data_IF_125738902676
#
_entry.id   IF_125738902676
#
_cell.length_a   1.000
_cell.length_b   1.000
_cell.length_c   1.000
_cell.angle_alpha   90.00
_cell.angle_beta   90.00
_cell.angle_gamma   90.00
#
_symmetry.space_group_name_H-M   'P 1'
#
loop_
_entity.id
_entity.type
_entity.pdbx_description
1 polymer ?
#
# COMPACT_ATOMS: atom_id res chain seq x y z
N UNK A 1 29.28 -8.92 -6.91
CA UNK A 1 30.14 -9.31 -8.54
C UNK A 1 27.93 -9.55 -9.15
N UNK A 2 27.91 -8.57 -9.72
CA UNK A 2 26.61 -8.09 -10.13
C UNK A 2 26.61 -9.45 -10.87
N UNK A 3 25.09 -10.27 -10.85
CA UNK A 3 25.03 -11.77 -11.72
C UNK A 3 24.17 -10.96 -12.59
N UNK A 4 24.48 -11.44 -13.94
CA UNK A 4 23.96 -11.16 -14.99
C UNK A 4 22.13 -11.39 -14.67
N UNK A 5 21.20 -10.60 -15.09
CA UNK A 5 20.07 -10.87 -15.60
C UNK A 5 19.90 -12.28 -16.04
N UNK A 6 19.16 -13.40 -15.01
CA UNK A 6 18.60 -14.48 -15.60
C UNK A 6 17.48 -14.65 -16.25
N UNK A 7 17.11 -14.97 -17.24
CA UNK A 7 15.61 -15.63 -17.74
C UNK A 7 15.26 -16.57 -17.35
N UNK A 8 14.00 -16.51 -16.87
CA UNK A 8 13.33 -17.17 -15.90
C UNK A 8 11.63 -17.40 -16.12
N UNK A 9 11.14 -18.64 -15.94
CA UNK A 9 9.78 -18.71 -16.66
C UNK A 9 8.70 -18.45 -15.20
N UNK A 10 8.09 -17.20 -15.13
CA UNK A 10 7.53 -17.04 -13.75
C UNK A 10 6.20 -17.69 -13.45
N UNK A 11 6.02 -18.66 -12.70
CA UNK A 11 4.81 -19.59 -12.22
C UNK A 11 4.23 -18.74 -11.23
N UNK A 12 2.33 -18.99 -11.41
CA UNK A 12 1.57 -19.03 -10.05
C UNK A 12 0.99 -19.91 -9.75
N UNK A 13 0.95 -20.54 -8.59
CA UNK A 13 0.35 -21.24 -7.86
C UNK A 13 -0.83 -21.05 -7.18
N UNK A 14 -1.69 -21.50 -6.28
CA UNK A 14 -2.98 -21.30 -5.42
C UNK A 14 -1.77 -20.50 -4.43
N UNK A 15 -0.90 -21.00 -3.59
CA UNK A 15 -0.25 -20.98 -2.60
C UNK A 15 1.28 -19.96 -2.83
N UNK A 16 2.02 -19.87 -4.09
CA UNK A 16 3.45 -19.45 -4.38
C UNK A 16 3.28 -19.23 -5.80
N UNK A 17 4.30 -18.18 -5.52
CA UNK A 17 5.09 -17.69 -6.79
C UNK A 17 6.34 -18.45 -7.00
N UNK A 18 6.45 -19.21 -8.47
CA UNK A 18 7.40 -19.88 -8.67
C UNK A 18 8.66 -19.31 -9.80
N UNK A 19 9.76 -19.47 -9.42
CA UNK A 19 10.50 -19.31 -10.54
C UNK A 19 11.16 -20.32 -11.35
N UNK A 20 11.44 -21.16 -12.30
CA UNK A 20 11.66 -21.90 -12.85
C UNK A 20 13.17 -21.33 -14.09
N UNK A 21 13.96 -22.70 -13.87
CA UNK A 21 14.78 -22.40 -14.97
C UNK A 21 14.09 -23.00 -16.09
N UNK A 22 14.61 -22.31 -17.45
CA UNK A 22 13.87 -22.50 -18.91
C UNK A 22 14.34 -23.67 -19.12
N UNK A 23 15.84 -24.15 -18.87
CA UNK A 23 15.93 -25.04 -19.61
C UNK A 23 15.47 -26.52 -18.88
N UNK A 24 15.92 -26.48 -18.01
CA UNK A 24 15.84 -27.96 -16.93
C UNK A 24 13.82 -27.54 -16.24
N UNK A 25 13.57 -26.78 -16.55
CA UNK A 25 12.07 -26.38 -15.67
C UNK A 25 12.14 -26.80 -14.13
N UNK A 26 13.38 -26.81 -13.25
CA UNK A 26 13.72 -27.02 -12.22
C UNK A 26 13.33 -25.55 -11.68
N UNK A 27 12.86 -25.80 -10.44
CA UNK A 27 12.15 -24.73 -9.04
C UNK A 27 13.26 -24.05 -8.62
N UNK A 28 13.59 -22.79 -9.16
CA UNK A 28 15.15 -21.98 -8.64
C UNK A 28 14.40 -21.27 -7.48
N UNK A 29 13.40 -20.50 -7.54
CA UNK A 29 12.46 -19.58 -6.00
C UNK A 29 11.57 -20.31 -5.88
N UNK A 30 10.87 -20.55 -4.54
CA UNK A 30 9.41 -20.46 -4.27
C UNK A 30 9.26 -20.00 -3.51
N UNK A 31 8.08 -18.91 -3.61
CA UNK A 31 7.76 -17.95 -2.29
C UNK A 31 6.27 -17.94 -2.11
N UNK A 32 5.78 -18.16 -1.17
CA UNK A 32 4.25 -18.26 -0.42
C UNK A 32 3.89 -16.46 -0.52
N UNK A 33 2.59 -16.84 -1.81
CA UNK A 33 1.75 -15.40 -2.06
C UNK A 33 1.39 -14.87 -1.02
N UNK A 34 1.37 -15.57 -0.20
CA UNK A 34 0.82 -14.71 1.69
C UNK A 34 2.40 -13.94 1.85
N UNK A 35 3.13 -13.71 1.98
CA UNK A 35 4.91 -13.30 2.06
C UNK A 35 4.96 -11.86 0.87
N UNK A 36 4.07 -11.41 -0.52
CA UNK A 36 3.73 -10.31 -1.03
C UNK A 36 3.37 -9.31 -0.25
N UNK A 37 3.95 -8.04 0.09
CA UNK A 37 3.96 -7.23 0.49
C UNK A 37 3.64 -5.79 -0.20
N UNK A 38 4.47 -5.72 -1.55
CA UNK A 38 3.78 -4.61 -2.25
C UNK A 38 3.93 -5.44 -3.50
N UNK A 39 3.40 -4.55 -4.72
CA UNK A 39 4.12 -4.94 -5.98
C UNK A 39 4.34 -3.45 -6.94
N UNK A 40 5.94 -3.39 -6.83
CA UNK A 40 5.98 -1.87 -7.35
C UNK A 40 6.05 -2.21 -8.64
N UNK A 41 5.02 -1.10 -9.47
CA UNK A 41 5.25 -0.75 -10.97
C UNK A 41 6.52 0.55 -11.13
N UNK A 42 7.28 0.30 -11.81
CA UNK A 42 8.39 1.02 -11.81
C UNK A 42 7.85 2.46 -13.18
N UNK A 43 7.59 3.63 -12.94
CA UNK A 43 6.90 4.70 -13.93
C UNK A 43 8.14 5.00 -15.27
N UNK A 44 9.54 4.72 -14.34
CA UNK A 44 10.56 5.17 -15.88
C UNK A 44 10.88 3.66 -16.71
N UNK A 45 10.22 2.63 -16.48
CA UNK A 45 10.33 1.83 -17.47
C UNK A 45 9.26 0.72 -17.41
N UNK A 46 8.60 1.23 -18.88
CA UNK A 46 7.36 0.08 -18.94
C UNK A 46 7.36 -1.46 -18.61
N UNK A 47 8.55 -1.99 -18.45
CA UNK A 47 8.64 -3.48 -18.57
C UNK A 47 9.47 -3.69 -17.24
N UNK A 48 9.45 -2.72 -16.23
CA UNK A 48 10.43 -3.16 -15.24
C UNK A 48 9.17 -3.16 -14.21
N UNK A 49 9.18 -4.46 -13.07
CA UNK A 49 8.41 -4.29 -11.99
C UNK A 49 9.37 -4.88 -10.77
N UNK A 50 9.01 -4.76 -9.57
CA UNK A 50 9.62 -5.44 -8.54
C UNK A 50 8.51 -6.25 -7.29
N UNK A 51 8.68 -7.03 -6.91
CA UNK A 51 7.48 -8.15 -5.48
C UNK A 51 8.60 -7.39 -4.42
N UNK A 52 8.14 -6.95 -3.11
CA UNK A 52 8.21 -6.89 -2.18
C UNK A 52 7.80 -8.15 -1.13
N UNK A 53 8.46 -8.49 -0.30
CA UNK A 53 8.75 -9.58 0.37
C UNK A 53 8.44 -9.09 1.92
N UNK A 54 7.72 -9.87 2.76
CA UNK A 54 7.74 -9.83 4.56
C UNK A 54 8.99 -10.02 5.08
N UNK A 55 9.85 -10.59 4.51
CA UNK A 55 10.89 -10.49 4.89
C UNK A 55 12.12 -9.41 5.17
N UNK A 56 11.69 -8.72 3.64
CA UNK A 56 12.43 -7.47 3.74
C UNK A 56 13.16 -7.42 2.49
N UNK A 57 13.29 -8.55 1.59
CA UNK A 57 13.76 -8.60 0.19
C UNK A 57 12.83 -8.69 -0.63
N UNK A 58 13.47 -8.56 -1.98
CA UNK A 58 12.93 -7.49 -3.07
C UNK A 58 13.19 -8.88 -4.37
N UNK A 59 12.35 -8.96 -5.49
CA UNK A 59 12.88 -9.51 -6.54
C UNK A 59 12.11 -8.11 -7.96
N UNK A 60 13.42 -8.16 -8.73
CA UNK A 60 12.88 -6.84 -9.60
C UNK A 60 13.26 -7.44 -10.82
N UNK A 61 11.85 -7.50 -11.66
CA UNK A 61 11.12 -8.36 -13.37
C UNK A 61 11.47 -7.36 -14.32
N UNK A 62 11.96 -8.19 -15.63
CA UNK A 62 11.12 -7.59 -16.67
C UNK A 62 10.67 -8.00 -17.62
N UNK A 63 9.70 -7.64 -18.05
CA UNK A 63 8.87 -8.27 -19.15
C UNK A 63 8.07 -7.92 -20.03
N UNK A 64 7.76 -7.41 -21.35
CA UNK A 64 6.85 -6.99 -22.38
C UNK A 64 5.52 -6.19 -21.98
N UNK A 65 4.86 -7.19 -20.89
CA UNK A 65 3.38 -7.87 -20.67
C UNK A 65 3.27 -7.36 -19.12
N UNK A 66 4.15 -6.42 -18.65
CA UNK A 66 3.81 -6.03 -17.11
C UNK A 66 2.95 -6.48 -16.18
N UNK A 67 2.17 -4.99 -16.91
CA UNK A 67 0.58 -4.46 -16.39
C UNK A 67 -0.21 -5.84 -16.33
N UNK A 68 -0.07 -6.96 -17.21
CA UNK A 68 -0.93 -8.20 -17.02
C UNK A 68 -0.46 -8.73 -15.92
N UNK A 69 0.90 -8.52 -16.11
CA UNK A 69 1.47 -10.05 -15.11
C UNK A 69 1.09 -8.85 -13.75
N UNK A 70 1.01 -7.82 -13.26
CA UNK A 70 0.69 -7.22 -12.43
C UNK A 70 -0.87 -7.46 -11.52
N UNK A 71 -1.00 -7.32 -12.77
CA UNK A 71 -3.04 -7.61 -12.43
C UNK A 71 -2.81 -9.27 -12.30
N UNK A 72 -2.51 -10.00 -12.76
CA UNK A 72 -2.46 -11.72 -12.28
C UNK A 72 -1.57 -12.34 -11.48
N UNK A 73 -0.94 -11.19 -10.65
CA UNK A 73 -0.23 -11.77 -9.50
C UNK A 73 -1.26 -11.20 -8.31
N UNK A 74 -1.83 -9.52 -8.64
CA UNK A 74 -2.45 -9.28 -7.27
C UNK A 74 -3.43 -9.63 -6.90
N UNK A 75 -4.33 -10.32 -8.66
CA UNK A 75 -5.43 -11.23 -8.44
C UNK A 75 -4.79 -12.58 -7.29
N UNK A 76 -3.87 -13.12 -7.90
CA UNK A 76 -3.59 -14.28 -6.96
C UNK A 76 -2.95 -13.99 -5.26
N UNK A 77 -2.46 -13.36 -5.36
CA UNK A 77 -1.89 -12.92 -3.94
C UNK A 77 -3.37 -12.55 -3.09
N UNK A 78 -3.97 -11.99 -3.78
CA UNK A 78 -5.46 -11.60 -3.04
C UNK A 78 -6.45 -13.10 -2.60
N UNK A 79 -6.10 -13.76 -4.01
CA UNK A 79 -6.65 -14.79 -3.36
C UNK A 79 -6.54 -16.01 -2.83
N UNK A 80 -5.19 -16.05 -2.28
CA UNK A 80 -4.41 -16.64 -1.36
C UNK A 80 -4.72 -16.10 0.29
N UNK A 81 -5.47 -15.05 0.16
CA UNK A 81 -5.79 -14.53 1.37
C UNK A 81 -5.36 -13.14 1.96
N UNK A 82 -3.96 -12.94 0.81
CA UNK A 82 -3.24 -11.54 1.95
C UNK A 82 -4.15 -10.68 0.90
N UNK A 83 -5.30 -10.20 1.60
CA UNK A 83 -5.92 -8.71 1.28
C UNK A 83 -5.21 -7.57 0.85
N UNK A 84 -4.03 -7.22 1.48
CA UNK A 84 -3.35 -6.03 1.76
C UNK A 84 -2.58 -5.71 0.57
N UNK A 85 -2.63 -6.55 -0.26
CA UNK A 85 -1.13 -6.07 -1.38
C UNK A 85 -1.80 -5.38 -2.49
N UNK A 86 -1.36 -4.34 -2.82
CA UNK A 86 -1.49 -3.48 -3.83
C UNK A 86 0.14 -3.50 -4.45
N UNK A 87 -0.47 -2.52 -5.73
CA UNK A 87 0.45 -1.51 -6.90
C UNK A 87 0.81 -0.67 -6.08
N UNK A 88 2.05 -0.36 -6.43
CA UNK A 88 2.47 0.99 -5.76
C UNK A 88 3.33 1.42 -7.28
N UNK A 89 3.93 2.75 -6.85
CA UNK A 89 4.93 3.06 -8.09
C UNK A 89 6.59 3.30 -7.35
N UNK A 90 6.33 3.76 -5.80
CA UNK A 90 8.05 3.43 -5.57
C UNK A 90 8.08 2.02 -4.10
N UNK A 91 9.45 1.98 -3.76
CA UNK A 91 9.67 1.07 -3.20
C UNK A 91 9.16 1.15 -1.85
N UNK A 92 8.67 0.47 -1.06
CA UNK A 92 8.41 0.61 0.82
C UNK A 92 9.43 1.06 1.06
N UNK A 93 9.36 2.56 1.72
CA UNK A 93 10.39 2.81 2.67
C UNK A 93 10.71 2.52 3.93
N UNK A 94 11.77 1.58 4.01
CA UNK A 94 12.03 0.62 5.30
C UNK A 94 11.95 1.77 6.82
N UNK A 95 12.78 2.80 6.54
CA UNK A 95 12.38 3.78 7.97
C UNK A 95 11.33 4.48 8.19
N UNK A 96 10.23 4.28 7.57
CA UNK A 96 8.98 4.60 7.43
C UNK A 96 8.01 3.81 8.12
N UNK A 97 8.47 2.49 8.19
CA UNK A 97 7.71 1.68 9.44
C UNK A 97 7.93 1.43 10.57
N UNK A 98 7.21 1.58 11.67
CA UNK A 98 7.43 1.18 13.15
C UNK A 98 8.07 -0.07 13.72
N UNK A 99 7.60 -0.72 12.86
CA UNK A 99 8.23 -2.34 12.93
C UNK A 99 8.27 -3.04 11.81
N UNK A 100 8.85 -4.20 12.40
CA UNK A 100 8.81 -5.37 10.97
C UNK A 100 7.30 -5.60 9.80
N UNK A 101 7.78 -5.34 8.35
CA UNK A 101 6.73 -5.96 7.80
C UNK A 101 5.97 -7.31 8.09
N UNK A 102 6.50 -8.14 8.63
CA UNK A 102 5.87 -9.23 9.01
C UNK A 102 4.78 -9.13 10.35
N UNK A 103 4.86 -8.44 10.74
CA UNK A 103 4.20 -7.75 12.00
C UNK A 103 3.08 -6.62 11.96
N UNK A 104 2.20 -7.19 12.55
CA UNK A 104 0.93 -6.19 12.51
C UNK A 104 0.96 -5.16 13.50
N UNK A 105 0.87 -3.64 13.15
CA UNK A 105 1.37 -2.61 14.08
C UNK A 105 0.03 -2.82 14.88
N UNK A 106 0.38 -2.02 15.95
CA UNK A 106 -1.25 -1.94 17.20
C UNK A 106 -1.59 -0.50 16.88
N UNK A 107 -2.55 -0.25 17.63
CA UNK A 107 -3.95 0.58 16.80
C UNK A 107 -2.95 2.63 17.18
N UNK A 108 -1.80 2.28 18.47
CA UNK A 108 -1.77 3.55 18.86
C UNK A 108 -0.87 4.20 18.03
N UNK A 109 -0.56 3.19 16.92
CA UNK A 109 0.84 3.59 15.55
C UNK A 109 -0.38 4.19 14.42
N UNK A 110 -1.56 3.63 14.67
CA UNK A 110 -2.60 4.02 13.35
C UNK A 110 -2.94 6.00 14.01
N UNK A 111 -3.24 5.62 15.11
CA UNK A 111 -3.82 6.71 15.81
C UNK A 111 -2.87 7.83 15.69
N UNK A 112 -1.42 7.75 16.05
CA UNK A 112 -0.44 8.32 15.26
C UNK A 112 0.03 8.88 14.43
N UNK A 113 0.22 8.31 13.08
CA UNK A 113 -0.07 8.63 11.97
C UNK A 113 -1.46 9.32 11.55
N UNK A 114 -2.34 9.17 12.41
CA UNK A 114 -3.79 9.66 11.33
C UNK A 114 -3.36 11.60 12.50
N UNK A 115 -3.08 11.61 13.89
CA UNK A 115 -2.52 12.75 14.22
C UNK A 115 -1.51 13.78 13.01
N UNK A 116 -0.65 13.13 12.55
CA UNK A 116 0.74 13.82 11.60
C UNK A 116 -0.53 14.29 10.49
N UNK A 117 -0.99 13.21 9.85
CA UNK A 117 -2.23 13.87 8.74
C UNK A 117 -2.72 14.99 9.49
N UNK A 118 -3.87 15.39 10.26
CA UNK A 118 -4.09 16.32 10.82
C UNK A 118 -3.09 17.65 11.54
N UNK A 119 -2.11 17.34 11.95
CA UNK A 119 -0.74 18.30 12.26
C UNK A 119 0.59 17.85 11.57
N UNK A 120 0.89 18.14 10.74
CA UNK A 120 2.39 17.84 9.72
C UNK A 120 3.28 18.58 11.10
N UNK A 121 3.94 17.68 11.43
CA UNK A 121 5.34 17.75 12.14
C UNK A 121 5.88 19.29 11.66
N UNK A 122 6.57 19.99 12.66
CA UNK A 122 7.58 21.14 11.85
C UNK A 122 8.61 20.75 10.66
N UNK A 123 8.79 20.98 9.89
CA UNK A 123 10.31 20.77 9.57
C UNK A 123 9.92 19.26 8.13
N UNK A 124 8.53 19.08 8.14
CA UNK A 124 8.41 17.35 7.11
C UNK A 124 7.46 17.83 6.17
N UNK A 125 6.96 17.38 5.76
CA UNK A 125 5.96 17.39 4.40
C UNK A 125 4.91 16.23 4.51
N UNK A 126 3.76 17.20 4.31
CA UNK A 126 2.42 16.17 4.01
C UNK A 126 2.94 15.10 3.15
N UNK A 127 3.34 14.66 2.21
CA UNK A 127 4.11 13.29 1.23
C UNK A 127 4.60 12.40 2.37
N UNK A 128 5.80 13.02 3.13
CA UNK A 128 6.12 12.17 3.84
C UNK A 128 5.28 11.33 4.88
N UNK A 129 4.33 12.57 5.81
CA UNK A 129 3.09 11.33 6.50
C UNK A 129 2.28 10.68 5.61
N UNK A 130 2.08 10.73 4.40
CA UNK A 130 1.33 9.89 3.58
C UNK A 130 1.91 9.24 3.55
N UNK A 131 3.11 8.89 3.22
CA UNK A 131 3.98 7.56 2.99
C UNK A 131 4.15 6.88 4.45
N UNK A 132 4.41 7.23 5.45
CA UNK A 132 4.84 6.92 6.96
C UNK A 132 3.16 6.38 6.70
N UNK A 133 2.06 7.10 6.86
CA UNK A 133 0.55 6.48 6.89
C UNK A 133 0.78 4.79 6.00
N UNK A 134 0.47 4.63 4.86
CA UNK A 134 0.57 3.46 3.92
C UNK A 134 1.63 2.98 4.49
N UNK A 135 2.69 3.26 5.26
CA UNK A 135 3.39 2.12 5.48
C UNK A 135 3.03 1.66 6.43
N UNK A 136 2.39 2.01 7.50
CA UNK A 136 1.99 1.23 8.88
C UNK A 136 0.59 1.21 9.12
N UNK A 137 -0.50 1.40 8.06
CA UNK A 137 -1.60 0.54 7.89
C UNK A 137 -1.89 -0.18 6.80
N UNK A 138 -2.52 -1.15 7.34
CA UNK A 138 -3.06 -2.00 6.29
C UNK A 138 -3.78 -1.92 5.16
N UNK A 139 -3.90 -1.95 4.01
CA UNK A 139 -4.44 -1.55 2.62
C UNK A 139 -5.82 -1.99 2.92
N UNK A 140 -6.34 -3.02 3.63
CA UNK A 140 -7.93 -3.13 3.73
C UNK A 140 -8.28 -2.08 4.99
N UNK A 141 -7.39 -1.15 5.15
CA UNK A 141 -7.75 -0.67 6.00
C UNK A 141 -7.32 -0.31 7.29
N UNK A 142 -7.78 0.64 8.33
CA UNK A 142 -7.30 0.84 9.82
C UNK A 142 -7.45 -0.50 10.42
N UNK A 143 -7.35 -0.77 11.29
CA UNK A 143 -7.62 -2.06 12.66
C UNK A 143 -8.61 -1.74 13.33
N UNK A 144 -8.97 0.05 13.36
CA UNK A 144 -10.02 0.51 14.20
C UNK A 144 -11.36 -0.37 13.74
N UNK A 145 -11.43 -1.33 12.79
CA UNK A 145 -12.52 -1.95 11.62
C UNK A 145 -13.08 -2.98 12.75
N UNK A 146 -12.38 -3.43 13.73
CA UNK A 146 -12.50 -5.06 13.82
C UNK A 146 -13.08 -5.04 15.75
N UNK A 147 -13.10 -3.80 16.16
CA UNK A 147 -13.17 -4.11 17.79
C UNK A 147 -13.76 -2.80 18.44
N UNK A 148 -14.74 -3.43 18.84
CA UNK A 148 -15.80 -2.48 19.89
C UNK A 148 -16.79 -1.71 19.43
N UNK A 149 -18.11 -1.97 18.97
CA UNK A 149 -19.32 -1.83 19.49
C UNK A 149 -19.32 -1.27 21.21
N UNK A 150 -18.83 -0.25 21.32
CA UNK A 150 -19.30 0.51 23.12
C UNK A 150 -18.88 1.77 23.10
N UNK A 151 -18.63 2.46 24.37
CA UNK A 151 -18.87 3.62 25.15
C UNK A 151 -17.71 4.60 24.07
N UNK A 152 -16.87 4.12 23.94
CA UNK A 152 -15.66 5.03 22.90
C UNK A 152 -15.76 4.69 21.35
N UNK A 153 -16.34 4.25 20.80
CA UNK A 153 -16.73 4.12 19.49
C UNK A 153 -16.47 5.55 19.02
N UNK A 154 -17.54 6.63 19.32
CA UNK A 154 -17.89 7.74 18.52
C UNK A 154 -16.61 9.02 18.84
N UNK A 155 -15.66 8.90 19.80
CA UNK A 155 -14.34 9.55 19.69
C UNK A 155 -13.09 9.05 18.93
N UNK A 156 -13.65 7.54 18.06
CA UNK A 156 -12.62 7.03 17.18
C UNK A 156 -13.42 7.75 15.81
N UNK A 157 -14.71 7.17 15.52
CA UNK A 157 -15.30 7.83 13.93
C UNK A 157 -14.68 9.13 14.09
N UNK A 158 -15.18 10.07 14.87
CA UNK A 158 -14.31 11.63 14.73
C UNK A 158 -13.05 11.85 14.78
N UNK A 159 -12.50 10.98 14.88
CA UNK A 159 -10.79 11.12 14.31
C UNK A 159 -10.74 10.85 13.05
N UNK A 160 -11.23 9.77 12.52
CA UNK A 160 -11.18 9.32 11.18
C UNK A 160 -11.52 10.47 10.38
N UNK A 161 -12.98 11.45 10.77
CA UNK A 161 -13.70 12.59 10.17
C UNK A 161 -12.83 13.14 9.91
N UNK A 162 -12.38 13.98 11.42
CA UNK A 162 -11.17 15.14 10.89
C UNK A 162 -9.96 14.99 10.29
N UNK A 163 -9.49 13.82 10.19
CA UNK A 163 -8.50 13.46 9.61
C UNK A 163 -8.62 13.56 7.91
N UNK A 164 -9.34 13.30 7.51
CA UNK A 164 -10.33 12.79 6.12
C UNK A 164 -10.33 14.69 5.66
N UNK A 165 -11.04 15.48 6.81
CA UNK A 165 -10.88 16.75 6.48
C UNK A 165 -10.01 17.73 6.09
N UNK A 166 -8.49 17.40 7.34
CA UNK A 166 -7.58 17.61 7.17
C UNK A 166 -6.77 17.49 6.17
N UNK A 167 -7.43 16.27 5.56
CA UNK A 167 -6.44 16.23 4.17
C UNK A 167 -7.23 17.22 2.85
N UNK A 168 -8.50 17.32 2.80
CA UNK A 168 -8.60 18.37 2.13
C UNK A 168 -9.24 19.33 1.87
N UNK A 169 -8.84 20.13 3.63
CA UNK A 169 -8.56 21.61 3.46
C UNK A 169 -6.64 22.10 3.37
N UNK A 170 -5.78 21.01 2.95
CA UNK A 170 -5.05 21.41 2.08
C UNK A 170 -4.92 21.91 0.89
N UNK A 171 -5.77 22.13 0.05
CA UNK A 171 -6.29 22.34 -1.47
C UNK A 171 -5.10 21.93 -1.55
N UNK A 172 -5.26 20.29 -1.68
CA UNK A 172 -4.44 19.24 -3.14
C UNK A 172 -4.76 19.41 -4.17
N UNK A 173 -3.77 20.55 -5.14
CA UNK A 173 -4.49 20.21 -6.94
C UNK A 173 -4.08 18.73 -7.22
N UNK A 174 -4.35 17.92 -8.13
CA UNK A 174 -3.64 16.79 -8.55
C UNK A 174 -3.00 16.92 -9.31
N UNK A 175 -3.31 17.98 -10.15
CA UNK A 175 -2.44 18.78 -11.65
C UNK A 175 -0.72 19.07 -10.85
N UNK A 176 -1.00 19.77 -9.77
CA UNK A 176 0.50 19.75 -9.49
C UNK A 176 1.57 19.26 -8.86
N UNK A 177 0.73 18.00 -8.35
CA UNK A 177 1.45 16.58 -7.88
C UNK A 177 2.33 15.99 -8.52
N UNK A 178 3.92 15.04 -7.89
CA UNK A 178 4.27 14.14 -8.57
C UNK A 178 3.66 12.81 -9.08
N UNK A 179 3.56 12.01 -9.68
CA UNK A 179 2.87 10.81 -9.82
C UNK A 179 2.89 9.81 -8.14
N UNK A 180 3.55 9.82 -7.98
CA UNK A 180 3.58 8.63 -6.86
C UNK A 180 3.68 9.50 -5.52
N UNK A 181 3.13 10.67 -5.30
CA UNK A 181 2.42 11.54 -4.41
C UNK A 181 0.93 11.73 -4.70
N UNK A 182 0.97 11.72 -5.80
CA UNK A 182 -0.52 11.30 -5.79
C UNK A 182 -0.89 9.95 -5.58
N UNK A 183 -0.29 9.10 -6.30
CA UNK A 183 -0.45 7.99 -6.06
C UNK A 183 -0.58 7.50 -4.27
N UNK A 184 0.73 8.05 -3.07
CA UNK A 184 -0.10 8.04 -2.22
C UNK A 184 -0.97 8.91 -1.00
N UNK A 185 -1.26 9.87 -1.37
CA UNK A 185 -2.98 10.21 -1.93
C UNK A 185 -3.99 9.49 -1.50
N UNK A 186 -3.63 8.79 -2.78
CA UNK A 186 -5.45 8.06 -2.90
C UNK A 186 -4.96 6.73 -1.69
N UNK A 187 -3.96 6.27 -1.88
CA UNK A 187 -3.97 5.12 -0.90
C UNK A 187 -4.37 5.42 0.71
N UNK A 188 -3.61 6.42 1.25
CA UNK A 188 -4.01 6.91 2.44
C UNK A 188 -5.53 6.74 2.16
N UNK A 189 -6.35 7.85 1.73
CA UNK A 189 -7.48 8.01 1.26
C UNK A 189 -8.38 6.36 1.05
N UNK A 190 -8.22 5.66 0.56
CA UNK A 190 -8.48 3.98 0.26
C UNK A 190 -8.20 3.41 1.62
N UNK A 191 -7.36 3.91 2.32
CA UNK A 191 -7.42 3.10 3.88
C UNK A 191 -8.65 3.56 4.73
N UNK A 192 -8.66 4.90 4.74
CA UNK A 192 -9.41 6.24 5.88
C UNK A 192 -10.93 5.28 5.34
N UNK A 193 -11.23 5.15 4.15
CA UNK A 193 -12.38 5.15 3.49
C UNK A 193 -12.94 3.47 3.75
N UNK A 194 -11.66 2.99 3.71
CA UNK A 194 -12.34 1.14 4.25
C UNK A 194 -13.64 1.09 5.57
N UNK A 195 -13.41 2.34 6.30
CA UNK A 195 -14.17 2.39 7.47
C UNK A 195 -15.34 2.83 7.26
N UNK A 196 -16.47 2.30 7.83
CA UNK A 196 -17.97 2.88 8.34
C UNK A 196 -18.30 4.28 8.25
N UNK A 197 -17.03 4.95 9.06
CA UNK A 197 -16.95 6.24 9.39
C UNK A 197 -15.85 6.97 8.00
N UNK A 198 -15.14 6.26 7.98
CA UNK A 198 -14.66 6.85 6.52
C UNK A 198 -15.05 7.47 5.23
N UNK A 199 -16.18 6.37 5.08
CA UNK A 199 -17.35 6.09 4.06
C UNK A 199 -18.30 6.92 4.19
N UNK A 200 -18.75 7.21 5.58
CA UNK A 200 -19.69 8.20 5.49
C UNK A 200 -19.43 9.16 5.41
N UNK A 201 -18.10 9.68 5.65
CA UNK A 201 -17.12 11.11 5.43
C UNK A 201 -17.41 11.75 3.88
N UNK A 202 -16.64 10.61 3.37
CA UNK A 202 -16.67 10.30 1.78
C UNK A 202 -17.64 10.87 1.40
N UNK A 203 -19.08 10.35 1.41
CA UNK A 203 -20.11 10.84 1.39
C UNK A 203 -20.88 11.75 1.98
N UNK A 204 -21.01 12.59 3.28
CA UNK A 204 -21.20 13.68 3.40
C UNK A 204 -20.50 15.03 3.53
N UNK A 205 -19.47 15.04 3.75
CA UNK A 205 -18.21 16.04 3.83
C UNK A 205 -18.83 16.72 2.18
N UNK A 206 -18.71 17.73 2.36
CA UNK A 206 -18.84 19.13 1.14
C UNK A 206 -18.04 18.68 0.18
N UNK A 207 -17.69 18.78 -0.93
CA UNK A 207 -16.82 19.04 -1.68
C UNK A 207 -15.44 17.94 -1.85
N UNK A 208 -15.66 16.74 -0.64
CA UNK A 208 -15.00 15.82 -1.24
C UNK A 208 -14.68 15.00 -2.28
N UNK A 209 -15.55 14.69 -2.90
CA UNK A 209 -15.92 14.05 -4.13
C UNK A 209 -15.30 14.83 -5.52
N UNK A 210 -15.45 16.13 -5.67
CA UNK A 210 -14.97 17.24 -6.15
C UNK A 210 -13.45 17.49 -6.20
N UNK A 211 -13.20 17.18 -4.73
CA UNK A 211 -11.58 17.90 -4.96
C UNK A 211 -10.92 16.97 -5.15
N UNK A 212 -11.41 15.80 -5.42
CA UNK A 212 -10.32 14.83 -5.71
C UNK A 212 -10.57 14.42 -7.28
N UNK A 213 -11.60 14.73 -7.93
CA UNK A 213 -11.32 14.99 -9.69
C UNK A 213 -13.05 14.32 -9.75
#
# INVERSE_FOLDING_TARGET
RHSDSERRLLCLSQVCLIERDLQTYNAVTLRPLTNVTALIRCDNNSQLFTIEYADGSSKTYLTTNRDSLLATLLDGVRGSGNMDVHVKMKPTGRGKRMGPFYVAMEEEVESLHMQYLREVPCKRSLFEMLERFNTNVPYSGLIHQVTQDGLFSDNKEKAIQQTMQAIMEREIDPQDMEPADLEALFHTLRRLIASKAGFSAFSTLRGFREGLG
#
